data_IF_229011369147
#
_entry.id   IF_229011369147
#
_cell.length_a   1.000
_cell.length_b   1.000
_cell.length_c   1.000
_cell.angle_alpha   90.00
_cell.angle_beta   90.00
_cell.angle_gamma   90.00
#
_symmetry.space_group_name_H-M   'P 1'
#
loop_
_entity.id
_entity.type
_entity.pdbx_description
1 polymer ?
#
# COMPACT_ATOMS: atom_id res chain seq x y z
N UNK A 1 8.93 2.39 -4.86
CA UNK A 1 8.64 1.06 -4.02
C UNK A 1 7.29 0.60 -3.75
N UNK A 2 6.43 1.73 -4.06
CA UNK A 2 4.90 1.40 -3.45
C UNK A 2 4.13 0.41 -5.62
N UNK A 3 5.03 1.08 -6.91
CA UNK A 3 4.60 0.25 -8.36
C UNK A 3 5.35 -1.49 -7.72
N UNK A 4 6.55 -1.75 -6.49
CA UNK A 4 6.45 -2.94 -6.66
C UNK A 4 5.91 -3.56 -6.18
N UNK A 5 5.08 -3.31 -5.24
CA UNK A 5 4.08 -3.72 -4.59
C UNK A 5 2.29 -4.14 -5.62
N UNK A 6 2.55 -3.50 -6.59
CA UNK A 6 1.15 -3.77 -7.51
C UNK A 6 1.56 -4.87 -8.47
N UNK A 7 2.96 -4.79 -9.05
CA UNK A 7 3.38 -5.46 -9.95
C UNK A 7 3.70 -6.81 -9.29
N UNK A 8 4.09 -6.89 -8.10
CA UNK A 8 3.79 -8.20 -7.14
C UNK A 8 2.61 -9.10 -7.22
N UNK A 9 1.64 -7.82 -7.42
CA UNK A 9 0.00 -8.08 -6.59
C UNK A 9 -0.33 -8.61 -8.54
N UNK A 10 0.22 -7.92 -9.53
CA UNK A 10 -0.65 -8.88 -10.34
C UNK A 10 0.40 -9.54 -11.25
N UNK A 11 1.71 -9.75 -10.58
CA UNK A 11 1.97 -11.39 -10.93
C UNK A 11 1.47 -12.66 -9.89
N UNK A 12 1.03 -11.84 -9.26
CA UNK A 12 0.07 -13.26 -8.27
C UNK A 12 -1.34 -13.23 -8.72
N UNK A 13 -1.99 -12.59 -9.78
CA UNK A 13 -3.14 -12.61 -9.96
C UNK A 13 -4.20 -12.22 -8.52
N UNK A 14 -3.82 -11.17 -8.08
CA UNK A 14 -4.10 -11.05 -7.00
C UNK A 14 -5.75 -10.11 -7.28
N UNK A 15 -6.30 -10.48 -7.05
CA UNK A 15 -7.82 -9.06 -6.70
C UNK A 15 -8.00 -8.21 -5.60
N UNK A 16 -7.11 -8.36 -5.12
CA UNK A 16 -7.17 -7.11 -3.77
C UNK A 16 -6.04 -6.42 -3.01
N UNK A 17 -5.69 -5.81 -2.44
CA UNK A 17 -4.09 -5.54 -1.17
C UNK A 17 -4.89 -5.50 -0.15
N UNK A 18 -3.68 -5.87 0.96
CA UNK A 18 -4.24 -5.82 2.11
C UNK A 18 -3.39 -4.86 2.70
N UNK A 19 -3.01 -3.39 3.38
CA UNK A 19 -1.89 -2.89 3.74
C UNK A 19 -2.13 -2.40 5.22
N UNK A 20 -1.09 -2.27 6.25
CA UNK A 20 -1.54 -1.88 7.38
C UNK A 20 -1.20 -0.17 7.12
N UNK A 21 -2.71 0.02 7.83
CA UNK A 21 -2.13 1.85 7.19
C UNK A 21 -1.79 2.86 8.18
N UNK A 22 -1.72 2.49 9.51
CA UNK A 22 -1.55 3.74 10.59
C UNK A 22 -1.14 2.76 11.82
N UNK A 23 -0.24 2.63 11.98
CA UNK A 23 0.93 1.78 13.42
C UNK A 23 1.16 3.43 14.35
N UNK A 24 1.29 3.12 15.51
CA UNK A 24 1.23 4.25 16.65
C UNK A 24 2.46 5.30 16.53
N UNK A 25 3.31 5.28 15.62
CA UNK A 25 4.52 5.88 15.11
C UNK A 25 4.73 6.91 14.45
N UNK A 26 4.67 8.23 14.44
CA UNK A 26 5.16 9.40 13.43
C UNK A 26 6.39 8.92 12.43
N UNK A 27 7.43 8.16 13.12
CA UNK A 27 8.40 8.23 12.37
C UNK A 27 7.94 6.86 10.93
N UNK A 28 7.23 5.76 11.06
CA UNK A 28 6.68 5.29 10.24
C UNK A 28 5.90 5.65 9.05
N UNK A 29 5.08 6.94 9.21
CA UNK A 29 4.27 7.78 8.53
C UNK A 29 5.28 8.80 7.23
N UNK A 30 6.60 8.83 7.75
CA UNK A 30 7.21 9.99 7.57
C UNK A 30 8.42 8.81 6.23
N UNK A 31 8.80 7.81 6.93
CA UNK A 31 9.42 6.63 5.99
C UNK A 31 8.65 6.17 5.23
N UNK A 32 7.39 5.87 5.33
CA UNK A 32 5.89 5.01 4.87
C UNK A 32 5.18 6.79 3.81
N UNK A 33 6.06 7.92 3.88
CA UNK A 33 5.35 8.78 3.65
C UNK A 33 4.62 9.63 2.26
N UNK A 34 5.00 8.58 1.44
CA UNK A 34 4.74 8.20 0.49
C UNK A 34 3.80 6.99 -0.11
N UNK A 35 3.90 5.76 0.59
CA UNK A 35 3.53 4.57 0.04
C UNK A 35 2.04 4.54 -0.28
N UNK A 36 1.61 4.47 1.27
CA UNK A 36 0.52 4.48 1.26
C UNK A 36 -0.64 5.46 0.62
N UNK A 37 -0.59 6.91 0.77
CA UNK A 37 -0.54 7.71 -0.06
C UNK A 37 -0.61 7.58 -1.66
N UNK A 38 0.53 7.25 -1.96
CA UNK A 38 0.76 6.76 -3.76
C UNK A 38 -0.12 5.73 -3.94
N UNK A 39 -0.42 4.63 -3.50
CA UNK A 39 -1.13 3.50 -3.65
C UNK A 39 -2.88 4.27 -3.47
N UNK A 40 -3.18 4.41 -2.62
CA UNK A 40 -4.46 5.09 -2.52
C UNK A 40 -5.23 5.75 -3.64
N UNK A 41 -3.85 7.04 -4.13
CA UNK A 41 -4.14 7.87 -5.37
C UNK A 41 -3.89 6.64 -6.63
N UNK A 42 -2.94 5.67 -6.76
CA UNK A 42 -2.31 5.23 -7.94
C UNK A 42 -2.78 3.61 -8.44
N UNK A 43 -3.34 2.94 -7.11
CA UNK A 43 -3.53 1.70 -7.46
C UNK A 43 -4.90 1.40 -8.21
N UNK A 44 -4.88 0.38 -9.27
CA UNK A 44 -5.79 -0.20 -9.79
C UNK A 44 -6.33 -1.11 -9.61
N UNK A 45 -6.19 -1.85 -8.10
CA UNK A 45 -6.69 -2.43 -7.40
C UNK A 45 -7.44 -2.22 -6.32
N UNK A 46 -8.34 -2.90 -5.66
CA UNK A 46 -8.61 -2.93 -3.82
C UNK A 46 -8.14 -3.01 -3.31
N UNK A 47 -7.88 -1.44 -2.38
CA UNK A 47 -7.09 -1.29 -1.19
C UNK A 47 -7.71 -1.39 0.11
N UNK A 48 -7.45 -2.95 1.12
CA UNK A 48 -7.88 -3.07 2.11
C UNK A 48 -6.92 -2.57 3.06
N UNK A 49 -7.71 -1.75 3.94
CA UNK A 49 -6.49 -0.55 5.18
C UNK A 49 -6.64 -1.57 6.10
N UNK A 50 -5.63 -1.65 6.97
CA UNK A 50 -6.43 -2.86 8.59
C UNK A 50 -5.28 -2.02 9.85
N UNK A 51 -5.86 -2.09 10.92
CA UNK A 51 -4.83 -1.40 11.70
C UNK A 51 -4.16 -2.97 12.50
#
# INVERSE_FOLDING_TARGET
VWSTLLERAHGAGAGYLVMGAYGHSPVVETVFGGVTRSMLANSDLPLLLAH
#
